data_IF_850689466761
#
_entry.id   IF_850689466761
#
_cell.length_a   1.000
_cell.length_b   1.000
_cell.length_c   1.000
_cell.angle_alpha   90.00
_cell.angle_beta   90.00
_cell.angle_gamma   90.00
#
_symmetry.space_group_name_H-M   'P 1'
#
loop_
_entity.id
_entity.type
_entity.pdbx_description
1 polymer ?
#
# COMPACT_ATOMS: atom_id res chain seq x y z
N UNK A 1 38.71 70.00 -21.98
CA UNK A 1 38.76 70.33 -22.87
C UNK A 1 37.55 70.72 -23.82
N UNK A 2 37.25 71.77 -24.31
CA UNK A 2 36.35 72.54 -24.89
C UNK A 2 34.70 72.63 -24.63
N UNK A 3 34.26 72.67 -24.62
CA UNK A 3 33.50 74.19 -24.86
C UNK A 3 32.37 74.27 -25.90
N UNK A 4 30.75 74.49 -25.21
CA UNK A 4 30.30 75.17 -25.50
C UNK A 4 29.52 75.11 -27.10
N UNK A 5 28.00 74.60 -26.49
CA UNK A 5 27.23 76.28 -26.41
C UNK A 5 25.93 75.80 -25.47
N UNK A 6 25.32 77.01 -25.04
CA UNK A 6 23.88 77.46 -24.32
C UNK A 6 23.20 77.24 -25.59
N UNK A 7 21.92 77.22 -25.03
CA UNK A 7 20.65 76.67 -23.66
C UNK A 7 19.21 76.88 -23.93
N UNK A 8 18.42 76.43 -23.73
CA UNK A 8 17.33 76.58 -23.73
C UNK A 8 16.60 75.58 -22.40
N UNK A 9 15.58 76.29 -22.11
CA UNK A 9 14.43 75.90 -21.31
C UNK A 9 14.79 75.80 -19.34
N UNK A 10 15.01 76.86 -19.26
CA UNK A 10 14.36 77.30 -17.77
C UNK A 10 13.31 77.00 -17.72
N UNK A 11 12.36 75.70 -17.25
CA UNK A 11 11.64 75.32 -16.86
C UNK A 11 11.06 73.77 -16.38
N UNK A 12 12.22 73.30 -16.53
CA UNK A 12 12.06 71.45 -16.30
C UNK A 12 12.44 71.22 -14.75
N UNK A 13 13.01 71.81 -14.12
CA UNK A 13 13.22 71.27 -12.60
C UNK A 13 11.84 70.99 -11.43
N UNK A 14 11.41 72.17 -11.72
CA UNK A 14 10.13 72.51 -10.81
C UNK A 14 8.82 71.57 -11.13
N UNK A 15 8.41 70.37 -12.61
CA UNK A 15 7.79 69.67 -13.21
C UNK A 15 8.03 68.36 -12.76
N UNK A 16 9.22 68.08 -12.88
CA UNK A 16 9.78 67.12 -12.51
C UNK A 16 9.70 66.62 -11.04
N UNK A 17 10.23 67.64 -9.81
CA UNK A 17 9.97 67.20 -8.83
C UNK A 17 8.64 66.96 -8.24
N UNK A 18 7.65 67.64 -8.74
CA UNK A 18 6.08 67.53 -8.47
C UNK A 18 5.74 66.07 -9.19
N UNK A 19 6.13 65.36 -10.17
CA UNK A 19 5.57 64.11 -10.58
C UNK A 19 6.89 63.16 -9.88
N UNK A 20 7.94 63.36 -9.30
CA UNK A 20 8.84 62.49 -8.58
C UNK A 20 8.35 62.06 -7.14
N UNK A 21 7.52 63.04 -6.51
CA UNK A 21 7.32 62.58 -5.31
C UNK A 21 5.66 62.32 -4.83
N UNK A 22 4.98 61.66 -5.99
CA UNK A 22 3.98 61.42 -5.67
C UNK A 22 3.52 59.92 -6.19
N UNK A 23 4.58 59.30 -6.74
CA UNK A 23 4.02 57.74 -7.39
C UNK A 23 4.58 56.67 -7.08
N UNK A 24 6.02 56.77 -6.03
CA UNK A 24 6.72 55.55 -5.89
C UNK A 24 5.94 55.00 -4.11
N UNK A 25 5.29 55.64 -3.52
CA UNK A 25 4.67 55.33 -2.20
C UNK A 25 3.28 54.99 -2.16
N UNK A 26 2.34 55.40 -3.32
CA UNK A 26 1.12 55.62 -3.30
C UNK A 26 0.34 54.16 -4.08
N UNK A 27 0.93 53.60 -4.71
CA UNK A 27 0.05 52.44 -6.04
C UNK A 27 0.45 50.88 -5.08
N UNK A 28 1.04 51.02 -4.07
CA UNK A 28 1.26 49.50 -3.27
C UNK A 28 0.32 49.50 -2.52
N UNK A 29 -0.48 50.25 -1.65
CA UNK A 29 -1.72 50.28 -0.78
C UNK A 29 -3.10 50.23 -1.20
N UNK A 30 -3.13 49.86 -2.66
CA UNK A 30 -4.92 49.47 -3.38
C UNK A 30 -4.52 48.28 -4.09
N UNK A 31 -5.80 47.37 -3.58
CA UNK A 31 -6.03 46.18 -4.41
C UNK A 31 -6.20 46.04 -5.74
N UNK A 32 -5.51 45.77 -6.87
CA UNK A 32 -5.57 46.06 -7.92
C UNK A 32 -6.83 45.29 -8.61
N UNK A 33 -7.56 44.64 -8.01
CA UNK A 33 -8.81 43.87 -8.58
C UNK A 33 -9.81 44.72 -7.92
N UNK A 34 -9.85 45.21 -6.82
CA UNK A 34 -10.71 46.07 -6.04
C UNK A 34 -11.32 47.14 -5.31
N UNK A 35 -9.78 48.11 -5.36
CA UNK A 35 -9.42 48.92 -4.79
C UNK A 35 -9.42 48.98 -3.72
N UNK A 36 -9.56 47.80 -2.88
CA UNK A 36 -9.87 47.98 -1.32
C UNK A 36 -8.00 48.18 -0.56
N UNK A 37 -7.69 48.44 0.20
CA UNK A 37 -6.64 47.94 1.09
C UNK A 37 -5.59 46.93 0.59
N UNK A 38 -4.48 47.27 0.11
CA UNK A 38 -3.93 45.88 -0.74
C UNK A 38 -2.73 46.25 0.60
N UNK A 39 -2.76 44.48 1.02
CA UNK A 39 -1.79 43.27 2.15
C UNK A 39 -0.28 42.89 1.84
N UNK A 40 -0.41 43.30 0.50
CA UNK A 40 1.15 43.03 0.06
C UNK A 40 0.68 42.36 -1.69
N UNK A 41 1.48 41.98 -2.04
CA UNK A 41 1.91 41.28 -3.33
C UNK A 41 1.35 39.70 -3.01
N UNK A 42 0.40 39.12 -3.48
CA UNK A 42 0.10 38.17 -3.59
C UNK A 42 -0.35 37.36 -5.32
N UNK A 43 0.54 36.01 -5.09
CA UNK A 43 0.08 35.79 -6.56
C UNK A 43 0.32 35.62 -7.89
N UNK A 44 1.26 37.35 -8.11
CA UNK A 44 1.80 38.05 -8.39
C UNK A 44 1.64 39.25 -8.63
N UNK A 45 0.58 40.08 -8.43
CA UNK A 45 0.12 41.29 -7.80
C UNK A 45 -0.19 42.00 -6.46
N UNK A 46 0.01 43.68 -6.71
CA UNK A 46 -1.07 44.21 -5.08
C UNK A 46 -1.83 43.92 -4.97
N UNK A 47 -2.46 42.89 -4.03
CA UNK A 47 -3.77 42.64 -3.62
C UNK A 47 -4.26 42.92 -2.18
N UNK A 48 -6.02 42.66 -2.07
CA UNK A 48 -6.11 42.53 -0.15
C UNK A 48 -6.22 40.85 0.02
N UNK A 49 -6.45 40.78 1.15
CA UNK A 49 -6.80 39.14 1.81
C UNK A 49 -7.56 38.56 1.28
N UNK A 50 -8.60 39.56 0.94
CA UNK A 50 -10.11 39.11 0.39
C UNK A 50 -9.89 38.30 -1.41
N UNK A 51 -9.59 39.07 -1.91
CA UNK A 51 -8.83 38.36 -3.51
C UNK A 51 -7.74 37.83 -3.14
N UNK A 52 -6.97 37.76 -2.45
CA UNK A 52 -5.59 36.43 -2.25
C UNK A 52 -6.68 35.42 -2.18
N UNK A 53 -7.31 35.25 -0.87
CA UNK A 53 -8.46 34.07 -0.59
C UNK A 53 -9.42 33.52 -1.65
N UNK A 54 -9.79 34.43 -2.37
CA UNK A 54 -11.01 33.88 -3.09
C UNK A 54 -10.66 33.32 -4.47
N UNK A 55 -8.94 33.92 -4.97
CA UNK A 55 -7.97 33.47 -6.14
C UNK A 55 -7.84 32.00 -5.54
N UNK A 56 -7.48 31.91 -4.41
CA UNK A 56 -6.71 30.58 -3.81
C UNK A 56 -7.88 29.41 -3.89
N UNK A 57 -8.80 29.84 -3.61
CA UNK A 57 -9.59 28.88 -3.31
C UNK A 57 -10.29 28.39 -4.55
N UNK A 58 -10.76 29.42 -5.56
CA UNK A 58 -11.22 28.87 -7.12
C UNK A 58 -10.33 28.35 -7.64
N UNK A 59 -8.70 28.46 -7.82
CA UNK A 59 -7.84 27.77 -8.49
C UNK A 59 -7.82 26.45 -7.51
N UNK A 60 -7.68 26.17 -6.44
CA UNK A 60 -7.26 24.90 -5.44
C UNK A 60 -9.05 24.20 -5.88
N UNK A 61 -9.62 24.56 -5.72
CA UNK A 61 -11.21 23.49 -6.07
C UNK A 61 -11.82 23.91 -7.96
N UNK A 62 -11.13 24.36 -8.57
CA UNK A 62 -10.82 24.16 -9.97
C UNK A 62 -12.03 25.22 -10.49
N UNK A 63 -12.81 26.02 -9.79
CA UNK A 63 -14.17 26.31 -9.61
C UNK A 63 -14.80 27.13 -11.26
N UNK A 64 -15.44 26.52 -11.53
CA UNK A 64 -16.30 27.44 -12.83
C UNK A 64 -17.35 28.19 -12.26
N UNK A 65 -16.94 29.64 -12.37
CA UNK A 65 -18.17 30.35 -11.98
C UNK A 65 -19.13 30.35 -13.86
N UNK A 66 -20.29 31.46 -13.22
CA UNK A 66 -21.16 31.27 -14.14
C UNK A 66 -22.00 33.02 -14.02
N UNK A 67 -21.82 34.30 -14.87
CA UNK A 67 -22.29 35.37 -14.85
C UNK A 67 -23.99 35.00 -15.26
N UNK A 68 -24.57 35.74 -13.94
CA UNK A 68 -26.02 35.93 -14.09
C UNK A 68 -26.51 36.76 -15.24
N UNK A 69 -25.28 38.07 -15.50
CA UNK A 69 -25.31 38.94 -16.42
C UNK A 69 -24.90 39.07 -17.46
N UNK A 70 -24.38 40.56 -17.69
CA UNK A 70 -23.64 40.56 -19.50
C UNK A 70 -21.57 39.91 -19.17
N UNK A 71 -21.89 39.48 -17.87
CA UNK A 71 -20.08 39.23 -17.98
C UNK A 71 -19.44 40.46 -17.27
N UNK A 72 -20.15 41.64 -17.59
CA UNK A 72 -19.47 43.23 -17.00
C UNK A 72 -19.98 43.79 -15.87
N UNK A 73 -19.94 43.06 -14.77
CA UNK A 73 -20.28 43.23 -13.29
C UNK A 73 -18.94 44.06 -13.01
N UNK A 74 -19.11 45.62 -12.46
CA UNK A 74 -18.02 45.98 -11.58
C UNK A 74 -17.66 45.31 -10.32
N UNK A 75 -16.39 45.32 -10.35
CA UNK A 75 -15.91 44.56 -9.32
C UNK A 75 -15.10 46.10 -8.06
N UNK A 76 -15.53 46.20 -7.26
CA UNK A 76 -14.99 47.35 -6.22
C UNK A 76 -15.17 46.64 -4.52
N UNK A 77 -14.50 47.57 -3.68
CA UNK A 77 -14.49 46.78 -2.18
C UNK A 77 -15.76 46.27 -1.69
N UNK A 78 -17.14 46.81 -2.47
CA UNK A 78 -18.60 47.03 -1.65
C UNK A 78 -19.36 45.52 -2.39
N UNK A 79 -18.74 45.39 -3.61
CA UNK A 79 -19.73 44.92 -4.65
C UNK A 79 -18.85 43.42 -4.87
N UNK A 80 -17.41 43.19 -5.05
CA UNK A 80 -16.73 42.20 -5.44
C UNK A 80 -17.42 40.77 -5.11
N UNK A 81 -18.38 40.42 -3.98
CA UNK A 81 -19.36 39.66 -3.57
C UNK A 81 -20.40 39.04 -4.71
N UNK A 82 -20.65 40.06 -5.20
CA UNK A 82 -22.04 39.92 -6.24
C UNK A 82 -21.66 39.05 -7.67
N UNK A 83 -20.76 38.86 -8.24
CA UNK A 83 -20.58 37.69 -9.21
C UNK A 83 -19.00 37.12 -9.29
N UNK A 84 -19.25 36.37 -8.65
CA UNK A 84 -17.68 35.18 -8.61
C UNK A 84 -17.10 35.60 -10.28
N UNK A 85 -17.67 35.41 -11.33
CA UNK A 85 -16.74 35.29 -12.46
C UNK A 85 -16.38 36.50 -12.71
N UNK A 86 -17.25 37.34 -12.68
CA UNK A 86 -16.53 38.72 -13.14
C UNK A 86 -14.99 39.03 -12.19
N UNK A 87 -15.41 38.65 -11.12
CA UNK A 87 -14.03 38.96 -10.15
C UNK A 87 -13.11 37.74 -10.29
N UNK A 88 -13.45 36.72 -10.78
CA UNK A 88 -12.11 35.69 -11.16
C UNK A 88 -11.41 35.89 -12.32
N UNK A 89 -12.34 36.73 -13.45
CA UNK A 89 -11.78 36.77 -14.72
C UNK A 89 -11.14 38.33 -14.33
N UNK A 90 -11.39 39.23 -13.39
CA UNK A 90 -10.64 40.45 -13.23
C UNK A 90 -9.24 40.06 -12.19
N UNK A 91 -9.20 39.30 -11.39
CA UNK A 91 -8.28 38.38 -11.02
C UNK A 91 -7.08 38.42 -11.66
N UNK A 92 -7.72 37.59 -13.51
CA UNK A 92 -6.66 36.74 -14.25
C UNK A 92 -6.41 38.10 -14.94
N UNK A 93 -7.30 39.06 -15.19
CA UNK A 93 -6.80 40.31 -16.39
C UNK A 93 -6.20 41.27 -15.64
N UNK A 94 -6.02 41.49 -14.18
CA UNK A 94 -4.96 41.84 -13.17
C UNK A 94 -3.65 41.12 -13.35
N UNK A 95 -3.12 40.36 -14.02
CA UNK A 95 -2.51 39.43 -13.93
C UNK A 95 -2.34 38.66 -12.43
N UNK A 96 -3.04 38.10 -11.80
CA UNK A 96 -2.68 37.04 -11.02
C UNK A 96 -2.36 35.59 -11.61
N UNK A 97 -1.44 34.86 -11.09
CA UNK A 97 -1.10 33.50 -11.59
C UNK A 97 -1.57 32.29 -11.24
N UNK A 98 -1.75 31.49 -11.83
CA UNK A 98 -2.72 30.49 -11.78
C UNK A 98 -1.67 29.64 -10.57
N UNK A 99 -0.40 29.23 -11.47
CA UNK A 99 0.85 28.81 -11.70
C UNK A 99 1.44 29.04 -10.29
N UNK A 100 1.49 30.35 -9.23
CA UNK A 100 1.31 30.95 -8.22
C UNK A 100 1.07 30.25 -6.46
N UNK A 101 -0.38 29.55 -7.01
CA UNK A 101 -1.38 28.99 -6.15
C UNK A 101 -0.73 27.40 -5.98
N UNK A 102 0.29 27.39 -4.66
CA UNK A 102 0.66 26.05 -4.23
C UNK A 102 -0.13 24.91 -3.95
N UNK A 103 -0.01 23.43 -3.88
CA UNK A 103 -1.03 22.83 -3.68
C UNK A 103 -1.29 23.15 -2.12
N UNK A 104 -2.24 22.44 -1.18
CA UNK A 104 -2.88 22.23 0.52
C UNK A 104 -0.76 21.79 1.09
N UNK A 105 -0.81 23.01 1.77
CA UNK A 105 0.48 22.35 2.85
C UNK A 105 -0.48 21.71 3.79
N UNK A 106 0.30 20.73 5.05
CA UNK A 106 -0.01 19.93 5.67
C UNK A 106 -0.85 21.08 6.73
N UNK A 107 -1.60 20.35 7.56
CA UNK A 107 -2.44 21.11 8.82
C UNK A 107 -1.27 21.97 9.61
N UNK A 108 -1.18 23.12 9.94
CA UNK A 108 -0.19 23.49 11.24
C UNK A 108 -1.29 23.33 12.03
N UNK A 109 -2.28 23.19 12.19
CA UNK A 109 -3.73 22.77 13.47
C UNK A 109 -3.38 21.20 13.69
N UNK A 110 -2.82 21.32 15.04
CA UNK A 110 -2.88 20.07 15.44
C UNK A 110 -4.34 19.20 16.05
N UNK A 111 -5.60 19.55 15.01
CA UNK A 111 -7.02 19.01 15.60
C UNK A 111 -6.54 17.59 14.30
N UNK A 112 -5.90 16.40 15.01
CA UNK A 112 -6.18 15.68 14.42
C UNK A 112 -8.05 15.14 13.55
N UNK A 113 -8.02 14.68 13.07
CA UNK A 113 -9.22 14.17 11.79
C UNK A 113 -10.29 13.38 12.72
N UNK A 114 -10.94 14.62 13.09
CA UNK A 114 -12.17 14.22 14.19
C UNK A 114 -13.21 13.50 12.74
N UNK A 115 -12.75 12.29 12.07
CA UNK A 115 -13.91 11.93 11.27
C UNK A 115 -14.64 10.76 11.75
N UNK A 116 -14.94 10.75 12.54
CA UNK A 116 -15.04 9.57 13.60
C UNK A 116 -16.58 8.61 12.70
N UNK A 117 -16.27 7.99 11.49
CA UNK A 117 -17.05 6.91 11.40
C UNK A 117 -17.17 5.94 12.33
N UNK A 118 -17.85 5.49 13.14
CA UNK A 118 -18.36 4.17 13.18
C UNK A 118 -18.16 3.04 13.18
N UNK A 119 -17.14 2.31 14.34
CA UNK A 119 -16.38 0.73 13.98
C UNK A 119 -15.00 1.40 12.82
N UNK A 120 -13.97 2.04 13.61
CA UNK A 120 -12.52 1.70 12.79
C UNK A 120 -11.69 0.80 13.67
N UNK A 121 -11.33 -0.10 12.91
CA UNK A 121 -9.90 -0.82 13.23
C UNK A 121 -8.95 0.10 13.78
N UNK A 122 -8.40 -0.65 15.04
CA UNK A 122 -7.52 -0.16 16.20
C UNK A 122 -5.86 -0.78 15.91
N UNK A 123 -5.14 -0.30 16.46
CA UNK A 123 -3.90 -0.85 16.65
C UNK A 123 -4.08 -1.99 18.09
N UNK A 124 -4.73 -1.58 18.97
CA UNK A 124 -5.22 -2.06 20.34
C UNK A 124 -6.06 -3.67 19.68
N UNK A 125 -6.93 -3.56 19.18
CA UNK A 125 -7.82 -4.29 18.61
C UNK A 125 -6.55 -5.50 17.83
N UNK A 126 -5.96 -4.69 16.97
CA UNK A 126 -5.06 -5.89 16.47
C UNK A 126 -3.89 -6.43 17.10
N UNK A 127 -3.67 -6.35 17.86
CA UNK A 127 -2.73 -6.69 19.22
C UNK A 127 -3.21 -7.67 20.14
N UNK A 128 -4.58 -7.33 20.44
CA UNK A 128 -5.47 -8.19 21.39
C UNK A 128 -5.52 -9.38 20.47
N UNK A 129 -5.93 -9.51 19.43
CA UNK A 129 -6.41 -10.42 18.01
C UNK A 129 -4.83 -11.04 18.05
N UNK A 130 -3.86 -10.46 17.50
CA UNK A 130 -2.66 -11.75 17.86
C UNK A 130 -2.47 -12.05 19.29
N UNK A 131 -2.25 -11.64 20.72
CA UNK A 131 -2.09 -12.20 21.91
C UNK A 131 -3.13 -13.24 21.60
N UNK A 132 -4.67 -13.52 21.20
CA UNK A 132 -5.58 -14.34 21.71
C UNK A 132 -4.86 -15.72 21.04
N UNK A 133 -3.99 -16.13 19.91
CA UNK A 133 -3.46 -16.92 18.91
C UNK A 133 -2.06 -17.24 19.15
N UNK A 134 -1.07 -16.36 19.89
CA UNK A 134 0.28 -16.77 20.54
C UNK A 134 0.19 -18.01 21.13
N UNK A 135 0.78 -19.27 19.98
CA UNK A 135 0.93 -20.27 21.11
C UNK A 135 1.91 -20.72 21.64
N UNK A 136 3.17 -19.81 21.82
CA UNK A 136 4.30 -19.52 22.51
C UNK A 136 4.65 -18.20 23.09
N UNK A 137 5.06 -18.14 24.37
CA UNK A 137 4.95 -16.91 24.98
C UNK A 137 7.20 -16.47 24.15
N UNK A 138 6.59 -15.50 23.57
CA UNK A 138 7.79 -14.90 23.24
C UNK A 138 9.21 -14.86 24.17
N UNK A 139 10.41 -16.06 24.54
CA UNK A 139 11.36 -15.82 25.76
C UNK A 139 11.77 -14.91 25.08
N UNK A 140 12.18 -13.45 25.59
CA UNK A 140 13.63 -12.66 25.07
C UNK A 140 14.28 -13.21 26.39
N UNK A 141 15.33 -13.95 25.88
CA UNK A 141 16.70 -14.07 26.05
C UNK A 141 17.39 -15.34 24.97
N UNK A 142 18.58 -14.88 24.66
CA UNK A 142 19.98 -14.99 23.77
C UNK A 142 20.16 -16.51 24.38
N UNK A 143 19.52 -17.26 24.24
CA UNK A 143 19.83 -19.15 24.79
C UNK A 143 19.08 -20.01 23.84
N UNK A 144 18.82 -19.34 22.44
CA UNK A 144 18.48 -19.84 20.93
C UNK A 144 18.98 -21.10 20.74
N UNK A 145 20.24 -21.53 21.13
CA UNK A 145 20.97 -22.72 20.61
C UNK A 145 20.66 -23.65 21.55
N UNK A 146 20.43 -23.76 22.32
CA UNK A 146 20.12 -24.91 23.59
C UNK A 146 18.73 -25.61 23.32
N UNK A 147 17.99 -24.84 22.86
CA UNK A 147 16.36 -25.11 22.59
C UNK A 147 16.26 -26.03 21.37
N UNK A 148 16.62 -25.31 20.00
CA UNK A 148 16.74 -26.24 19.69
C UNK A 148 17.43 -27.57 18.99
N UNK A 149 18.15 -28.07 19.60
CA UNK A 149 18.87 -29.84 19.94
C UNK A 149 17.64 -30.70 20.06
N UNK A 150 16.40 -30.47 21.09
CA UNK A 150 15.55 -30.55 21.33
C UNK A 150 14.35 -31.44 20.62
N UNK A 151 14.46 -30.05 19.54
CA UNK A 151 13.06 -30.09 18.51
C UNK A 151 13.36 -31.37 17.27
N UNK A 152 12.52 -31.75 16.86
CA UNK A 152 12.19 -32.80 15.99
C UNK A 152 12.06 -32.31 14.81
N UNK A 153 12.18 -33.18 13.74
CA UNK A 153 12.69 -32.51 12.48
C UNK A 153 11.04 -33.14 11.50
N UNK A 154 10.34 -32.13 11.42
CA UNK A 154 9.19 -32.11 10.82
C UNK A 154 8.82 -33.53 9.46
N UNK A 155 8.70 -34.49 9.72
CA UNK A 155 7.85 -35.16 7.96
C UNK A 155 7.09 -34.72 7.66
N UNK A 156 6.09 -34.56 6.71
CA UNK A 156 5.47 -34.15 5.89
C UNK A 156 4.04 -34.45 6.91
N UNK A 157 3.45 -35.44 7.56
CA UNK A 157 2.63 -35.30 8.80
C UNK A 157 2.49 -34.31 9.18
N UNK A 158 3.81 -34.09 10.02
CA UNK A 158 4.24 -33.09 10.71
C UNK A 158 3.74 -31.78 10.39
N UNK A 159 4.21 -31.40 9.32
CA UNK A 159 4.46 -30.16 8.30
C UNK A 159 2.29 -30.04 8.16
N UNK A 160 1.78 -31.10 8.02
CA UNK A 160 -0.29 -30.93 7.22
C UNK A 160 -0.78 -30.80 8.66
N UNK A 161 -0.23 -31.30 10.27
CA UNK A 161 -1.15 -30.87 10.93
C UNK A 161 -0.97 -29.80 11.78
N UNK A 162 0.53 -29.27 11.61
CA UNK A 162 1.25 -27.91 11.66
C UNK A 162 0.06 -26.63 10.67
N UNK A 163 -0.42 -26.92 9.56
CA UNK A 163 -0.76 -26.29 8.91
C UNK A 163 -2.51 -26.27 8.91
N UNK A 164 -3.38 -26.98 9.52
CA UNK A 164 -4.63 -27.53 10.10
C UNK A 164 -4.33 -26.72 11.28
N UNK A 165 -3.86 -27.02 12.08
CA UNK A 165 -3.65 -25.86 13.51
C UNK A 165 -3.39 -24.74 13.23
N UNK A 166 -2.88 -24.12 12.66
CA UNK A 166 -2.46 -22.89 12.11
C UNK A 166 -3.95 -22.27 11.53
N UNK A 167 -4.50 -22.78 10.32
CA UNK A 167 -5.54 -22.31 9.85
C UNK A 167 -6.81 -22.20 10.99
N UNK A 168 -6.87 -22.84 11.83
CA UNK A 168 -7.69 -22.94 13.12
C UNK A 168 -7.66 -21.70 13.77
N UNK A 169 -6.35 -21.52 14.33
CA UNK A 169 -6.38 -20.61 14.41
C UNK A 169 -6.00 -19.01 13.77
N UNK A 170 -6.04 -18.76 12.26
CA UNK A 170 -6.12 -18.16 11.82
C UNK A 170 -7.65 -17.10 11.73
N UNK A 171 -8.66 -18.63 11.65
CA UNK A 171 -10.12 -18.41 11.85
C UNK A 171 -10.62 -17.68 13.51
N UNK A 172 -9.61 -17.87 14.31
CA UNK A 172 -10.13 -17.97 15.76
C UNK A 172 -9.25 -16.04 16.26
N UNK A 173 -8.27 -15.99 15.27
CA UNK A 173 -7.74 -14.98 15.32
C UNK A 173 -8.82 -13.34 14.62
N UNK A 174 -9.12 -13.95 13.46
CA UNK A 174 -10.43 -13.56 12.35
C UNK A 174 -11.45 -12.77 14.11
N UNK A 175 -11.98 -13.74 14.57
CA UNK A 175 -13.15 -13.92 15.31
C UNK A 175 -13.04 -12.56 16.47
N UNK A 176 -11.75 -12.14 16.62
CA UNK A 176 -11.42 -11.12 17.53
C UNK A 176 -11.38 -9.63 16.88
N UNK A 177 -11.52 -9.67 15.81
CA UNK A 177 -11.55 -7.90 15.30
C UNK A 177 -13.09 -8.54 14.79
N UNK A 178 -13.66 -7.00 15.67
CA UNK A 178 -15.31 -6.27 14.98
C UNK A 178 -15.79 -6.25 14.05
N UNK A 179 -14.36 -5.84 13.39
CA UNK A 179 -15.01 -5.25 12.04
C UNK A 179 -15.48 -6.35 10.94
N UNK A 180 -14.89 -7.67 10.93
CA UNK A 180 -14.40 -9.18 10.74
C UNK A 180 -16.20 -9.65 10.85
N UNK A 181 -16.38 -9.80 12.41
CA UNK A 181 -17.61 -10.22 13.02
C UNK A 181 -18.95 -9.67 12.58
N UNK A 182 -18.53 -8.71 11.68
CA UNK A 182 -19.83 -8.08 11.34
C UNK A 182 -20.10 -8.06 10.00
N UNK A 183 -19.10 -9.06 9.32
CA UNK A 183 -19.24 -9.22 7.40
C UNK A 183 -20.19 -10.22 7.44
N UNK A 184 -20.68 -10.45 6.23
CA UNK A 184 -21.82 -11.40 5.87
C UNK A 184 -21.10 -12.71 5.97
N UNK A 185 -21.51 -13.65 6.21
CA UNK A 185 -20.70 -15.43 5.85
C UNK A 185 -20.01 -15.42 4.90
N UNK A 186 -20.44 -15.51 3.86
CA UNK A 186 -19.93 -15.21 2.95
C UNK A 186 -18.99 -14.55 2.19
N UNK A 187 -18.65 -13.72 3.07
CA UNK A 187 -17.52 -12.74 2.69
C UNK A 187 -16.42 -13.31 3.96
N UNK A 188 -16.95 -13.37 4.97
CA UNK A 188 -15.80 -14.09 6.02
C UNK A 188 -15.41 -15.67 5.83
N UNK A 189 -16.27 -16.22 4.91
CA UNK A 189 -15.34 -17.55 4.75
C UNK A 189 -14.85 -17.16 3.15
N UNK A 190 -15.03 -16.45 2.14
CA UNK A 190 -14.07 -16.19 1.20
C UNK A 190 -12.69 -14.89 1.76
N UNK A 191 -12.92 -14.81 2.82
CA UNK A 191 -11.46 -13.69 3.31
C UNK A 191 -10.33 -14.81 3.68
N UNK A 192 -11.34 -15.73 4.94
CA UNK A 192 -10.37 -17.00 5.51
C UNK A 192 -10.11 -17.93 4.31
N UNK A 193 -10.45 -17.84 2.95
CA UNK A 193 -10.28 -18.62 1.86
C UNK A 193 -9.12 -18.39 1.19
N UNK A 194 -9.24 -16.80 0.71
CA UNK A 194 -8.42 -16.44 -0.70
C UNK A 194 -6.61 -16.13 -0.17
N UNK A 195 -6.42 -15.92 0.90
CA UNK A 195 -5.08 -15.86 1.51
C UNK A 195 -5.10 -16.92 2.43
N UNK A 196 -5.25 -17.69 2.60
CA UNK A 196 -5.26 -18.96 3.68
C UNK A 196 -3.25 -19.08 3.45
N UNK A 197 -2.45 -19.76 2.42
CA UNK A 197 -1.37 -19.21 2.40
C UNK A 197 -0.45 -18.59 2.60
N UNK A 198 -0.59 -17.37 2.14
CA UNK A 198 0.06 -16.10 2.87
C UNK A 198 -0.04 -16.37 4.59
N UNK A 199 -0.98 -16.23 5.23
CA UNK A 199 -1.43 -16.19 6.49
C UNK A 199 -0.39 -17.58 7.13
N UNK A 200 -0.33 -18.79 6.56
CA UNK A 200 0.55 -19.46 6.69
C UNK A 200 1.52 -19.06 6.62
N UNK A 201 2.45 -18.58 5.42
CA UNK A 201 3.90 -18.36 5.50
C UNK A 201 4.16 -17.68 6.70
N UNK A 202 3.26 -16.38 6.28
CA UNK A 202 3.57 -14.99 7.63
C UNK A 202 3.52 -15.26 9.01
N UNK A 203 3.18 -16.49 9.12
CA UNK A 203 3.02 -17.05 10.79
C UNK A 203 4.25 -17.80 11.00
N UNK A 204 4.86 -18.64 9.97
CA UNK A 204 5.90 -19.50 9.93
C UNK A 204 6.89 -18.25 9.83
N UNK A 205 7.12 -17.56 8.87
CA UNK A 205 8.45 -16.67 8.89
C UNK A 205 8.40 -15.70 10.38
N UNK A 206 7.20 -15.51 10.96
CA UNK A 206 7.17 -14.62 12.73
C UNK A 206 7.70 -15.29 13.52
N UNK A 207 7.23 -16.53 13.89
CA UNK A 207 7.62 -17.50 14.64
C UNK A 207 8.99 -18.13 14.28
N UNK A 208 9.66 -17.81 12.97
CA UNK A 208 11.56 -17.95 13.27
C UNK A 208 12.39 -17.93 13.11
N UNK A 209 11.87 -15.80 13.49
CA UNK A 209 12.29 -14.58 13.65
C UNK A 209 13.71 -15.13 14.44
N UNK A 210 13.92 -15.75 15.41
CA UNK A 210 14.95 -16.12 16.34
C UNK A 210 15.87 -17.20 16.18
N UNK A 211 15.55 -17.82 14.76
CA UNK A 211 16.34 -19.00 14.22
C UNK A 211 16.77 -18.81 12.93
N UNK A 212 18.31 -18.97 12.67
CA UNK A 212 18.48 -19.42 11.48
C UNK A 212 18.67 -20.79 10.83
N UNK A 213 18.92 -20.63 9.13
CA UNK A 213 18.56 -21.86 8.67
C UNK A 213 17.60 -23.17 9.48
N UNK A 214 16.52 -22.95 9.71
CA UNK A 214 15.56 -23.55 9.84
C UNK A 214 14.07 -22.84 10.25
N UNK A 215 12.72 -23.47 10.14
CA UNK A 215 11.39 -22.71 9.72
C UNK A 215 11.06 -23.74 11.13
N UNK A 216 10.11 -22.81 12.18
CA UNK A 216 9.42 -23.92 13.46
C UNK A 216 8.41 -23.56 13.22
N UNK A 217 7.68 -24.81 12.65
CA UNK A 217 6.25 -25.05 12.70
C UNK A 217 5.39 -24.55 13.89
N UNK A 218 3.83 -24.48 14.38
CA UNK A 218 2.75 -24.49 15.16
C UNK A 218 2.99 -25.36 16.26
N UNK A 219 3.52 -26.68 15.66
CA UNK A 219 3.03 -27.64 16.47
C UNK A 219 4.47 -28.53 17.13
N UNK A 220 5.53 -27.12 17.39
CA UNK A 220 7.00 -27.16 17.86
C UNK A 220 8.12 -28.08 17.02
N UNK A 221 7.37 -28.35 15.24
CA UNK A 221 8.41 -29.22 15.13
C UNK A 221 9.33 -28.27 13.99
N UNK A 222 10.64 -28.93 13.63
CA UNK A 222 10.98 -28.01 12.81
C UNK A 222 11.45 -28.67 11.28
N UNK A 223 11.56 -27.83 10.48
CA UNK A 223 11.62 -27.91 9.02
C UNK A 223 13.47 -27.25 8.89
N UNK A 224 14.53 -27.85 8.95
CA UNK A 224 15.81 -27.89 8.56
C UNK A 224 16.35 -27.52 7.27
N UNK A 225 17.14 -26.89 6.97
CA UNK A 225 17.52 -25.91 5.98
C UNK A 225 18.36 -27.08 4.81
N UNK A 226 18.99 -28.29 5.64
CA UNK A 226 20.35 -28.74 4.98
C UNK A 226 20.37 -29.64 4.07
N UNK A 227 19.02 -30.56 3.69
CA UNK A 227 18.58 -31.15 2.84
C UNK A 227 17.66 -30.58 1.89
N UNK A 228 18.22 -29.80 0.35
CA UNK A 228 17.79 -29.42 -0.39
C UNK A 228 16.94 -30.48 -1.44
N UNK A 229 16.98 -31.40 -1.13
CA UNK A 229 15.91 -32.31 -2.12
C UNK A 229 14.57 -32.92 -2.39
N UNK A 230 14.10 -32.20 -0.76
CA UNK A 230 12.75 -32.32 -0.76
C UNK A 230 11.97 -30.84 -0.95
N UNK A 231 11.06 -30.91 -1.78
CA UNK A 231 10.44 -29.81 -2.49
C UNK A 231 9.71 -29.17 -1.40
N UNK A 232 9.30 -29.54 -0.23
CA UNK A 232 9.53 -28.33 1.19
C UNK A 232 10.40 -28.40 2.07
N UNK A 233 11.46 -28.57 2.08
CA UNK A 233 13.01 -27.73 1.90
C UNK A 233 13.14 -26.55 1.00
N UNK A 234 12.65 -26.45 0.22
CA UNK A 234 13.12 -25.48 -1.17
C UNK A 234 11.72 -24.48 -0.59
N UNK A 235 10.79 -24.40 -0.46
CA UNK A 235 9.87 -23.34 0.02
C UNK A 235 10.39 -22.90 1.43
N UNK A 236 10.58 -23.71 2.36
CA UNK A 236 11.29 -23.32 3.54
C UNK A 236 12.43 -22.59 3.41
N UNK A 237 13.13 -22.67 2.78
CA UNK A 237 14.33 -22.00 2.12
C UNK A 237 14.06 -20.61 1.52
N UNK A 238 13.17 -20.76 0.52
CA UNK A 238 12.33 -19.11 0.40
C UNK A 238 11.97 -18.39 1.50
N UNK A 239 10.86 -19.07 2.80
CA UNK A 239 10.80 -18.61 3.68
C UNK A 239 11.30 -17.82 4.69
N UNK A 240 13.10 -18.83 4.86
CA UNK A 240 13.70 -18.28 5.42
C UNK A 240 14.97 -16.82 4.78
N UNK A 241 15.20 -16.85 3.47
CA UNK A 241 15.73 -15.97 2.54
C UNK A 241 15.32 -15.02 2.52
N UNK A 242 13.70 -15.12 1.78
CA UNK A 242 12.83 -13.74 1.32
C UNK A 242 12.10 -13.28 2.31
N UNK A 243 11.64 -13.79 3.41
CA UNK A 243 10.71 -13.33 4.33
C UNK A 243 11.37 -13.13 5.97
N UNK A 244 12.04 -14.30 6.48
CA UNK A 244 12.40 -13.93 7.70
C UNK A 244 14.03 -13.24 8.23
N UNK A 245 15.05 -13.73 6.98
CA UNK A 245 15.95 -12.36 6.67
C UNK A 245 15.26 -10.93 7.22
N UNK A 246 14.70 -10.71 5.64
CA UNK A 246 14.14 -9.24 5.46
C UNK A 246 13.35 -8.67 6.89
N UNK A 247 12.87 -9.73 7.60
CA UNK A 247 11.64 -9.41 8.52
C UNK A 247 12.96 -9.17 9.99
N UNK A 248 13.67 -9.53 10.17
CA UNK A 248 14.67 -9.55 11.03
C UNK A 248 15.58 -8.32 10.96
N UNK A 249 16.32 -8.09 9.41
CA UNK A 249 16.96 -7.02 9.20
C UNK A 249 15.99 -5.62 9.68
N UNK A 250 14.78 -5.70 8.98
CA UNK A 250 13.88 -4.27 9.21
C UNK A 250 13.31 -4.39 10.68
N UNK A 251 14.05 -5.36 11.75
CA UNK A 251 13.21 -5.33 13.13
C UNK A 251 11.71 -5.03 13.89
N UNK A 252 10.77 -6.05 13.00
CA UNK A 252 9.71 -5.59 12.76
C UNK A 252 9.14 -5.84 14.54
N UNK A 253 8.07 -5.04 14.47
CA UNK A 253 7.21 -4.82 15.74
C UNK A 253 5.77 -5.32 15.53
N UNK A 254 5.57 -6.03 16.89
CA UNK A 254 4.27 -7.09 16.94
C UNK A 254 3.10 -5.63 16.24
N UNK A 255 3.16 -4.36 16.13
CA UNK A 255 2.56 -3.52 15.54
C UNK A 255 2.35 -3.51 14.16
N UNK A 256 3.35 -3.32 13.61
CA UNK A 256 3.96 -3.41 12.22
C UNK A 256 3.47 -4.89 11.54
N UNK A 257 3.87 -6.18 12.13
CA UNK A 257 3.10 -7.16 11.96
C UNK A 257 1.82 -7.22 12.00
N UNK A 258 1.13 -7.13 12.51
CA UNK A 258 -0.12 -6.80 13.31
C UNK A 258 -1.08 -6.21 11.53
N UNK A 259 -0.67 -4.91 11.80
CA UNK A 259 -1.26 -4.24 10.78
C UNK A 259 -0.89 -5.12 9.05
N UNK A 260 0.31 -5.68 8.95
CA UNK A 260 0.61 -6.38 7.89
C UNK A 260 -0.26 -7.47 7.48
N UNK A 261 -0.45 -8.48 8.77
CA UNK A 261 -0.83 -9.22 8.05
C UNK A 261 -2.69 -8.73 7.87
N UNK A 262 -3.07 -7.89 8.80
CA UNK A 262 -4.25 -7.53 8.40
C UNK A 262 -4.33 -6.51 7.18
N UNK A 263 -3.87 -6.15 6.15
CA UNK A 263 -4.12 -5.77 5.61
C UNK A 263 -3.84 -6.73 4.43
N UNK A 264 -3.05 -7.65 4.65
CA UNK A 264 -3.14 -9.24 3.90
C UNK A 264 -4.17 -9.45 3.28
N UNK A 265 -4.89 -9.51 5.02
CA UNK A 265 -6.21 -10.36 5.05
C UNK A 265 -7.43 -9.78 5.17
N UNK A 266 -7.56 -8.41 4.57
CA UNK A 266 -8.47 -7.90 4.21
C UNK A 266 -8.83 -7.82 2.29
N UNK A 267 -8.57 -8.44 1.82
CA UNK A 267 -8.46 -8.37 0.48
C UNK A 267 -9.83 -8.06 -0.51
N UNK A 268 -9.76 -7.13 -0.88
CA UNK A 268 -11.01 -6.44 -1.89
C UNK A 268 -11.06 -7.31 -3.21
N UNK A 269 -10.23 -7.92 -3.49
CA UNK A 269 -9.86 -8.33 -5.29
C UNK A 269 -11.03 -9.68 -5.47
N UNK A 270 -11.65 -10.00 -4.73
CA UNK A 270 -12.33 -11.35 -4.53
C UNK A 270 -13.50 -11.01 -5.43
N UNK A 271 -14.04 -12.00 -6.21
CA UNK A 271 -14.89 -11.66 -7.35
C UNK A 271 -16.36 -11.86 -6.86
N UNK A 272 -16.01 -12.79 -5.35
CA UNK A 272 -17.01 -13.57 -4.79
C UNK A 272 -17.90 -12.55 -3.58
N UNK A 273 -17.20 -11.64 -3.17
CA UNK A 273 -17.70 -10.65 -2.13
C UNK A 273 -18.84 -10.12 -2.07
N UNK A 274 -19.37 -9.85 -1.26
CA UNK A 274 -21.03 -9.59 -1.44
C UNK A 274 -20.86 -7.80 -1.35
N UNK A 275 -19.35 -7.43 -0.38
CA UNK A 275 -19.23 -6.00 0.28
C UNK A 275 -17.59 -6.13 0.02
N UNK A 276 -17.18 -5.60 -1.14
CA UNK A 276 -15.82 -5.49 -1.18
C UNK A 276 -15.73 -3.83 -1.23
N UNK A 277 -16.68 -2.94 -1.12
CA UNK A 277 -16.22 -1.29 -0.89
C UNK A 277 -15.85 -1.74 0.90
N UNK A 278 -16.67 -2.17 1.78
CA UNK A 278 -16.48 -2.69 3.02
C UNK A 278 -15.40 -3.29 3.45
N UNK A 279 -14.40 -3.90 2.63
CA UNK A 279 -13.54 -4.69 2.62
C UNK A 279 -11.78 -4.08 2.54
N UNK A 280 -12.05 -3.17 1.49
CA UNK A 280 -10.99 -2.41 0.64
C UNK A 280 -11.16 -1.04 1.85
N UNK A 281 -12.49 -0.47 2.72
CA UNK A 281 -12.24 0.38 3.49
C UNK A 281 -11.52 -0.28 4.54
N UNK A 282 -11.52 -1.19 4.97
CA UNK A 282 -10.78 -1.70 6.29
C UNK A 282 -9.46 -2.30 5.59
N UNK A 283 -8.93 -2.46 4.75
CA UNK A 283 -7.54 -2.59 4.22
C UNK A 283 -6.93 -1.26 4.62
N UNK A 284 -7.56 -0.54 4.00
CA UNK A 284 -7.10 1.10 3.44
C UNK A 284 -7.30 1.45 4.98
N UNK A 285 -8.01 1.33 6.18
CA UNK A 285 -7.82 1.40 7.81
C UNK A 285 -6.73 0.89 8.17
N UNK A 286 -6.23 -0.09 7.79
CA UNK A 286 -5.12 -1.09 7.94
C UNK A 286 -3.79 -0.37 7.56
N UNK A 287 -3.52 0.47 6.56
CA UNK A 287 -2.91 0.90 6.30
C UNK A 287 -2.02 2.16 6.42
N UNK A 288 -3.44 2.91 6.61
CA UNK A 288 -3.44 4.44 7.74
C UNK A 288 -2.78 4.32 9.10
N UNK A 289 -3.12 2.75 9.66
CA UNK A 289 -2.53 1.95 10.97
C UNK A 289 -1.24 1.55 10.82
N UNK A 290 -0.63 1.29 10.09
CA UNK A 290 0.88 0.82 9.54
C UNK A 290 2.18 2.07 9.41
N UNK A 291 1.52 3.24 8.56
CA UNK A 291 1.49 4.34 8.26
C UNK A 291 1.77 5.27 10.10
N UNK A 292 0.60 5.14 10.61
CA UNK A 292 0.75 5.71 11.85
C UNK A 292 2.16 5.48 12.64
N UNK A 293 2.40 3.82 12.88
CA UNK A 293 3.27 3.06 13.32
C UNK A 293 4.79 2.94 13.17
N UNK A 294 4.91 3.56 11.78
CA UNK A 294 5.92 3.84 10.85
C UNK A 294 6.49 5.25 10.68
N UNK A 295 5.81 6.51 11.00
CA UNK A 295 5.71 7.78 11.18
C UNK A 295 7.38 8.40 11.49
N UNK A 296 7.81 7.61 12.01
CA UNK A 296 9.32 8.30 12.67
C UNK A 296 10.39 7.85 12.08
N UNK A 297 10.12 6.64 10.94
CA UNK A 297 11.33 6.19 9.82
C UNK A 297 10.98 6.54 8.99
N UNK A 298 11.92 7.38 8.10
CA UNK A 298 11.10 7.18 6.47
C UNK A 298 11.42 6.11 5.78
N UNK A 299 10.54 5.77 4.95
CA UNK A 299 10.75 4.92 3.94
C UNK A 299 10.32 3.58 4.75
N UNK A 300 10.36 3.37 5.79
CA UNK A 300 9.92 1.72 6.54
C UNK A 300 8.67 1.32 6.20
N UNK A 301 7.42 2.23 6.23
CA UNK A 301 6.21 1.63 5.60
C UNK A 301 6.29 1.05 3.82
N UNK A 302 6.95 1.95 3.35
CA UNK A 302 7.25 0.89 1.94
C UNK A 302 8.12 -0.06 2.01
N UNK A 303 8.94 -0.47 3.08
CA UNK A 303 9.88 -1.45 3.15
C UNK A 303 9.13 -2.66 3.55
N UNK A 304 8.26 -2.49 4.29
CA UNK A 304 7.24 -3.74 4.97
C UNK A 304 6.11 -3.95 3.84
N UNK A 305 5.29 -3.02 3.09
CA UNK A 305 4.69 -3.65 2.15
C UNK A 305 5.37 -4.32 0.98
N UNK A 306 6.74 -3.76 0.71
CA UNK A 306 7.83 -4.74 -0.04
C UNK A 306 7.70 -5.95 0.53
N UNK A 307 7.43 -6.84 1.60
CA UNK A 307 7.19 -8.04 1.98
C UNK A 307 6.36 -8.55 1.22
N UNK A 308 5.15 -8.14 0.93
CA UNK A 308 4.10 -8.62 0.19
C UNK A 308 3.95 -9.40 -0.53
N UNK A 309 4.90 -8.93 -1.87
CA UNK A 309 4.97 -9.62 -3.00
C UNK A 309 6.00 -11.00 -2.70
N UNK A 310 6.96 -11.02 -2.27
CA UNK A 310 7.28 -12.38 -1.95
C UNK A 310 6.69 -13.12 -1.07
N UNK A 311 6.28 -12.79 -0.22
CA UNK A 311 5.22 -13.43 0.69
C UNK A 311 4.04 -14.29 -0.18
N UNK A 312 3.35 -13.26 -1.03
CA UNK A 312 2.77 -13.97 -2.01
C UNK A 312 3.14 -15.09 -3.24
N UNK A 313 4.32 -14.72 -3.69
CA UNK A 313 5.58 -15.68 -4.16
C UNK A 313 5.36 -16.94 -3.62
N UNK A 314 5.98 -16.87 -2.26
CA UNK A 314 6.38 -17.98 -1.50
C UNK A 314 5.14 -18.95 -0.94
N UNK A 315 3.97 -18.17 -0.64
CA UNK A 315 2.96 -19.10 -0.54
C UNK A 315 2.04 -19.36 -1.94
N UNK A 316 2.23 -18.88 -3.08
CA UNK A 316 1.62 -19.63 -4.41
C UNK A 316 2.73 -20.96 -4.73
N UNK A 317 4.28 -21.20 -4.57
CA UNK A 317 4.84 -22.31 -4.75
C UNK A 317 4.48 -23.57 -3.68
N UNK A 318 4.19 -23.27 -2.50
CA UNK A 318 4.02 -24.04 -1.09
C UNK A 318 2.46 -24.65 -2.00
N UNK A 319 1.58 -23.61 -2.12
CA UNK A 319 0.24 -24.31 -3.28
C UNK A 319 0.83 -24.70 -4.54
N UNK A 320 0.90 -25.00 -5.00
CA UNK A 320 1.61 -25.21 -6.09
C UNK A 320 2.22 -26.46 -5.93
N UNK A 321 3.55 -26.62 -5.04
CA UNK A 321 3.83 -28.53 -4.15
C UNK A 321 3.09 -29.17 -3.67
N UNK A 322 1.71 -28.14 -2.82
CA UNK A 322 0.79 -29.27 -1.75
C UNK A 322 0.18 -29.64 -3.06
N UNK A 323 -0.19 -29.22 -4.35
CA UNK A 323 -1.16 -29.86 -5.43
C UNK A 323 -0.52 -30.67 -6.20
N UNK A 324 0.52 -30.60 -6.32
CA UNK A 324 1.48 -31.70 -6.93
C UNK A 324 1.59 -33.06 -6.22
N UNK A 325 1.57 -32.83 -4.63
CA UNK A 325 2.04 -34.07 -3.52
C UNK A 325 0.68 -34.79 -3.51
N UNK A 326 -0.51 -33.98 -3.96
CA UNK A 326 -1.52 -34.78 -3.86
C UNK A 326 -1.97 -35.17 -4.69
N UNK A 327 -1.86 -35.34 -5.78
CA UNK A 327 -1.84 -35.66 -7.68
C UNK A 327 -1.14 -36.51 -7.26
N UNK A 328 0.22 -36.71 -7.11
CA UNK A 328 0.95 -38.21 -7.09
C UNK A 328 0.33 -38.82 -5.65
N UNK A 329 -0.48 -38.66 -4.87
CA UNK A 329 -1.08 -39.38 -3.84
C UNK A 329 0.02 -39.59 -3.01
N UNK A 330 1.13 -39.00 -3.04
CA UNK A 330 2.52 -38.77 -1.67
C UNK A 330 1.63 -38.13 -0.53
N UNK A 331 0.40 -37.70 -0.73
CA UNK A 331 0.06 -36.81 0.72
C UNK A 331 -1.81 -36.82 0.93
N UNK A 332 -1.86 -37.60 1.78
CA UNK A 332 -3.40 -37.81 2.56
C UNK A 332 -3.35 -36.46 3.19
N UNK A 333 -4.34 -35.42 2.89
CA UNK A 333 -4.99 -34.12 2.52
C UNK A 333 -6.32 -34.28 3.42
N UNK A 334 -6.02 -33.24 5.11
CA UNK A 334 -7.06 -33.21 5.65
C UNK A 334 -8.63 -32.34 4.45
N UNK A 335 -9.66 -32.47 4.94
CA UNK A 335 -10.81 -31.77 4.42
C UNK A 335 -11.17 -29.74 4.09
N UNK A 336 -10.07 -30.13 5.71
CA UNK A 336 -10.07 -28.30 6.03
C UNK A 336 -8.88 -27.84 4.99
N UNK A 337 -7.87 -28.20 5.13
CA UNK A 337 -6.67 -27.82 4.01
C UNK A 337 -6.94 -28.13 2.29
N UNK A 338 -7.25 -28.94 2.33
CA UNK A 338 -8.16 -28.93 0.65
C UNK A 338 -9.25 -28.09 0.48
N UNK A 339 -10.11 -27.50 1.41
CA UNK A 339 -11.17 -26.30 0.86
C UNK A 339 -10.43 -25.19 1.26
N UNK A 340 -9.61 -24.73 2.32
CA UNK A 340 -8.83 -23.51 2.28
C UNK A 340 -7.92 -23.31 1.39
N UNK A 341 -7.18 -24.06 0.80
CA UNK A 341 -5.89 -23.83 -0.24
C UNK A 341 -6.06 -24.10 -1.88
N UNK A 342 -7.05 -25.34 -1.86
CA UNK A 342 -6.99 -25.41 -2.78
C UNK A 342 -8.54 -25.38 -3.39
N UNK A 343 -9.69 -25.07 -2.96
CA UNK A 343 -11.10 -24.93 -2.97
C UNK A 343 -11.81 -25.78 -3.04
N UNK A 344 -13.39 -26.07 -3.67
CA UNK A 344 -13.94 -26.74 -3.31
C UNK A 344 -13.91 -27.93 -4.92
N UNK A 345 -13.16 -27.41 -5.74
CA UNK A 345 -13.32 -27.97 -7.20
C UNK A 345 -12.49 -29.77 -7.09
N UNK A 346 -12.25 -30.15 -5.58
CA UNK A 346 -11.50 -31.85 -5.95
C UNK A 346 -12.93 -32.84 -5.50
N UNK A 347 -14.37 -31.85 -5.56
CA UNK A 347 -15.36 -33.62 -5.78
C UNK A 347 -15.90 -32.99 -7.36
N UNK A 348 -15.17 -33.25 -8.06
CA UNK A 348 -15.90 -33.55 -9.26
C UNK A 348 -15.01 -34.18 -10.56
N UNK A 349 -14.74 -35.44 -11.18
CA UNK A 349 -13.90 -35.55 -11.95
C UNK A 349 -15.01 -35.17 -13.13
N UNK A 350 -14.32 -33.86 -14.03
CA UNK A 350 -14.07 -33.42 -15.10
C UNK A 350 -13.60 -32.36 -15.43
N UNK A 351 -12.52 -31.70 -16.59
CA UNK A 351 -12.26 -31.20 -16.93
C UNK A 351 -11.98 -29.20 -16.43
N UNK A 352 -10.40 -29.59 -16.53
CA UNK A 352 -9.60 -28.61 -16.82
C UNK A 352 -10.36 -26.88 -16.80
N UNK A 353 -10.89 -26.56 -15.79
CA UNK A 353 -11.18 -24.77 -15.59
C UNK A 353 -10.74 -24.34 -14.49
N UNK A 354 -10.40 -24.64 -13.52
CA UNK A 354 -10.22 -23.79 -12.00
C UNK A 354 -9.03 -23.50 -11.66
N UNK A 355 -7.76 -23.98 -12.87
CA UNK A 355 -6.30 -23.24 -12.20
C UNK A 355 -6.77 -21.85 -13.00
N UNK A 356 -7.58 -21.10 -13.05
CA UNK A 356 -7.82 -19.50 -13.53
C UNK A 356 -7.89 -19.10 -12.49
N UNK A 357 -8.81 -19.33 -11.43
CA UNK A 357 -9.13 -18.22 -10.38
C UNK A 357 -8.05 -17.55 -9.75
N UNK A 358 -7.11 -18.52 -9.40
CA UNK A 358 -5.68 -18.27 -8.88
C UNK A 358 -4.86 -17.12 -9.77
N UNK A 359 -4.75 -17.22 -11.31
CA UNK A 359 -4.05 -16.41 -12.23
C UNK A 359 -4.95 -15.08 -11.91
N UNK A 360 -6.47 -15.14 -11.41
CA UNK A 360 -6.63 -13.71 -12.18
C UNK A 360 -6.19 -12.82 -10.78
N UNK A 361 -5.65 -13.28 -9.34
CA UNK A 361 -5.49 -12.31 -8.20
C UNK A 361 -4.32 -12.01 -8.39
N UNK A 362 -2.89 -12.45 -8.70
CA UNK A 362 -2.21 -12.05 -9.10
C UNK A 362 -1.85 -10.81 -9.77
N UNK A 363 -2.65 -10.66 -10.91
CA UNK A 363 -3.00 -9.76 -12.33
C UNK A 363 -3.78 -8.37 -11.50
N UNK A 364 -4.13 -8.54 -10.00
CA UNK A 364 -5.15 -7.03 -9.35
C UNK A 364 -4.54 -6.58 -8.29
N UNK A 365 -3.56 -6.74 -8.04
CA UNK A 365 -3.29 -6.49 -6.40
C UNK A 365 -2.55 -5.58 -6.35
N UNK A 366 -1.91 -4.36 -7.38
CA UNK A 366 -1.05 -3.25 -7.37
C UNK A 366 -1.67 -2.76 -8.60
N UNK A 367 -1.83 -1.06 -8.23
CA UNK A 367 -2.30 0.19 -8.81
C UNK A 367 -1.00 0.32 -9.07
N UNK A 368 0.42 -0.01 -9.65
CA UNK A 368 1.38 0.92 -9.93
C UNK A 368 1.01 1.11 -11.45
N UNK A 369 2.17 2.25 -11.69
CA UNK A 369 1.94 3.08 -13.30
C UNK A 369 2.75 1.78 -13.62
N UNK A 370 2.30 2.00 -15.27
CA UNK A 370 3.09 1.45 -16.57
C UNK A 370 4.65 0.84 -16.68
N UNK A 371 5.29 2.17 -16.06
CA UNK A 371 7.06 2.07 -15.88
C UNK A 371 7.27 1.05 -14.39
N UNK A 372 6.51 0.81 -13.35
CA UNK A 372 6.98 -0.04 -12.81
C UNK A 372 6.16 -1.37 -12.69
N UNK A 373 5.46 -1.76 -13.75
CA UNK A 373 4.68 -2.89 -13.94
C UNK A 373 6.22 -3.83 -15.02
N UNK A 374 6.26 -2.58 -15.84
CA UNK A 374 7.37 -3.48 -16.55
C UNK A 374 8.91 -3.60 -15.93
N UNK A 375 9.07 -3.40 -14.60
CA UNK A 375 10.81 -3.59 -13.99
C UNK A 375 10.33 -4.89 -13.37
N UNK A 376 8.50 -5.27 -12.63
CA UNK A 376 8.26 -6.35 -12.07
C UNK A 376 8.14 -7.40 -12.91
N UNK A 377 7.47 -7.02 -14.21
CA UNK A 377 7.26 -7.95 -15.13
C UNK A 377 8.39 -8.88 -15.63
N UNK A 378 9.65 -7.70 -15.59
CA UNK A 378 11.04 -8.27 -16.30
C UNK A 378 11.34 -8.72 -15.12
N UNK A 379 11.57 -8.86 -13.80
CA UNK A 379 11.99 -9.06 -12.50
C UNK A 379 11.22 -10.83 -12.37
N UNK A 380 10.26 -10.73 -12.70
CA UNK A 380 9.42 -12.30 -12.32
C UNK A 380 10.13 -12.60 -13.61
N UNK A 381 9.74 -12.11 -14.82
CA UNK A 381 10.10 -13.15 -16.52
C UNK A 381 11.52 -14.04 -15.98
N UNK A 382 12.38 -13.15 -15.60
CA UNK A 382 13.76 -13.53 -15.41
C UNK A 382 13.97 -14.75 -14.52
N UNK A 383 13.05 -14.65 -13.05
CA UNK A 383 13.43 -15.79 -12.35
C UNK A 383 12.07 -16.81 -12.66
N UNK A 384 10.80 -17.07 -12.61
CA UNK A 384 10.14 -18.29 -13.26
C UNK A 384 10.05 -18.69 -14.67
N UNK A 385 10.53 -17.66 -15.64
CA UNK A 385 10.44 -18.55 -16.88
C UNK A 385 11.30 -19.14 -17.18
N UNK A 386 12.68 -18.27 -17.05
CA UNK A 386 13.82 -19.20 -17.44
C UNK A 386 14.11 -20.40 -16.82
N UNK A 387 13.78 -20.59 -15.14
CA UNK A 387 14.17 -22.46 -14.85
C UNK A 387 12.56 -23.46 -14.81
N UNK A 388 11.47 -22.70 -15.08
CA UNK A 388 10.34 -23.82 -15.65
C UNK A 388 10.54 -24.34 -17.30
N UNK A 389 10.93 -23.75 -18.36
CA UNK A 389 11.26 -23.75 -19.30
C UNK A 389 12.20 -24.99 -19.40
N UNK A 390 13.30 -24.85 -18.78
CA UNK A 390 14.63 -25.85 -18.60
C UNK A 390 14.08 -27.23 -17.99
N UNK A 391 12.81 -26.68 -17.14
CA UNK A 391 12.54 -27.94 -15.92
C UNK A 391 11.64 -29.19 -17.52
N UNK A 392 10.59 -28.21 -17.85
CA UNK A 392 10.11 -29.05 -19.11
C UNK A 392 10.79 -29.64 -20.20
N UNK A 393 12.27 -29.18 -20.51
CA UNK A 393 12.57 -29.38 -21.50
C UNK A 393 13.44 -30.64 -21.02
N UNK A 394 14.16 -30.59 -19.69
CA UNK A 394 14.73 -31.27 -18.98
C UNK A 394 14.02 -33.25 -18.35
N UNK A 395 12.66 -32.66 -18.24
CA UNK A 395 11.80 -33.62 -17.60
C UNK A 395 11.30 -34.53 -19.13
N UNK A 396 11.30 -33.81 -20.38
CA UNK A 396 10.50 -34.45 -21.60
C UNK A 396 12.42 -35.23 -22.43
N UNK A 397 13.29 -34.87 -22.12
CA UNK A 397 14.56 -35.83 -22.64
C UNK A 397 14.67 -36.50 -21.71
N UNK A 398 14.65 -36.79 -20.31
CA UNK A 398 14.52 -37.71 -19.37
C UNK A 398 13.66 -39.40 -19.85
N UNK A 399 12.38 -38.52 -20.26
CA UNK A 399 11.37 -39.47 -20.66
C UNK A 399 11.36 -40.00 -21.76
N UNK A 400 12.16 -40.06 -23.17
CA UNK A 400 12.68 -39.89 -24.29
C UNK A 400 13.77 -41.14 -24.26
N UNK A 401 14.73 -41.25 -23.49
CA UNK A 401 15.65 -42.21 -22.94
C UNK A 401 15.34 -43.28 -22.20
N UNK A 402 14.04 -43.31 -21.83
CA UNK A 402 14.12 -44.51 -20.93
C UNK A 402 13.04 -45.42 -21.49
N UNK A 403 12.68 -44.99 -23.14
CA UNK A 403 11.45 -45.82 -23.84
C UNK A 403 12.53 -46.37 -25.01
N UNK A 404 14.01 -46.13 -25.04
CA UNK A 404 14.73 -46.55 -25.86
C UNK A 404 14.81 -48.07 -25.62
N UNK A 405 15.12 -48.46 -24.33
CA UNK A 405 15.86 -49.73 -23.94
C UNK A 405 14.97 -50.69 -23.09
N UNK A 406 13.82 -50.69 -23.98
CA UNK A 406 12.21 -52.15 -23.77
C UNK A 406 11.90 -51.98 -25.21
N UNK A 407 13.33 -52.19 -25.98
CA UNK A 407 12.54 -53.60 -27.34
C UNK A 407 13.72 -53.70 -28.26
#
# INVERSE_FOLDING_TARGET
>A
CALVDKGNHKGSCLSMCLRALNKAGVLLNSCSICADRATGKHYGIASCDGCKGFFRRSIRKNHTYSCRFDRKCSVDKHRRNQCRYCRLQECFKAGMRKEAVQNERDCINSHRAKGQTAGSLSISVLLQAEASVQQFPVLASPESHVVITNKRTAGMRDVFQSMKQQLLLLVEWAKHIPEFCNLPIRDKVTLLQTHSAEHLILGAARRSLPYNNLILLGNDFVITLRDAQIEVSRVAFRIQEELVKPLRELDITDKEFACLKTIVFFSPACPSLESPRLVRDLRFQAQLLLEEVTCEKRGRFGELLLIIPPLQSVAWQMVETLHLARLLGEAQMDSLLQEMLLGEGAKAGNGLSTGIVIISVARTDLNFTPLTLLVFTAVCLAHTVLPCCHRLAVRCMYRSKNTEVKT
#
